data_IF_850877007194
#
_entry.id   IF_850877007194
#
_cell.length_a   1.000
_cell.length_b   1.000
_cell.length_c   1.000
_cell.angle_alpha   90.00
_cell.angle_beta   90.00
_cell.angle_gamma   90.00
#
_symmetry.space_group_name_H-M   'P 1'
#
loop_
_entity.id
_entity.type
_entity.pdbx_description
1 polymer ?
#
# COMPACT_ATOMS: atom_id res chain seq x y z
N UNK A 1 36.43 51.86 -28.50
CA UNK A 1 37.23 50.72 -29.41
C UNK A 1 37.76 49.68 -28.64
N UNK A 2 37.53 48.41 -28.81
CA UNK A 2 37.99 47.34 -28.29
C UNK A 2 37.03 46.71 -26.68
N UNK A 3 36.67 45.80 -26.54
CA UNK A 3 37.09 44.62 -27.03
C UNK A 3 35.51 44.20 -26.78
N UNK A 4 34.92 42.38 -27.82
CA UNK A 4 33.64 41.90 -27.31
C UNK A 4 34.60 40.81 -26.53
N UNK A 5 33.27 39.77 -26.44
CA UNK A 5 33.35 38.63 -25.40
C UNK A 5 32.88 38.09 -23.85
N UNK A 6 31.81 37.57 -24.23
CA UNK A 6 31.45 36.44 -24.76
C UNK A 6 30.16 35.96 -23.30
N UNK A 7 29.09 35.36 -24.54
CA UNK A 7 28.40 34.28 -24.33
C UNK A 7 28.02 34.21 -23.05
N UNK A 8 26.51 34.21 -22.89
CA UNK A 8 25.52 32.98 -22.78
C UNK A 8 23.94 33.39 -22.82
N UNK A 9 24.01 32.37 -23.55
CA UNK A 9 22.21 32.34 -23.75
C UNK A 9 21.47 31.29 -22.54
N UNK A 10 21.25 31.87 -22.01
CA UNK A 10 19.86 30.51 -21.12
C UNK A 10 18.96 31.49 -20.27
N UNK A 11 17.63 30.78 -21.04
CA UNK A 11 15.89 30.83 -21.17
C UNK A 11 15.59 31.24 -20.08
N UNK A 12 14.83 32.31 -20.66
CA UNK A 12 13.34 32.79 -19.85
C UNK A 12 12.83 31.55 -19.16
N UNK A 13 12.06 31.44 -18.31
CA UNK A 13 10.35 31.29 -18.23
C UNK A 13 10.17 30.63 -16.68
N UNK A 14 9.76 31.55 -15.50
CA UNK A 14 8.36 31.02 -15.05
C UNK A 14 8.46 29.84 -13.95
N UNK A 15 8.98 30.44 -12.67
CA UNK A 15 7.10 30.83 -12.12
C UNK A 15 6.63 29.26 -11.24
N UNK A 16 6.41 28.76 -10.01
CA UNK A 16 5.50 27.69 -9.45
C UNK A 16 6.45 28.00 -8.20
N UNK A 17 6.41 28.25 -6.73
CA UNK A 17 5.36 28.48 -6.25
C UNK A 17 5.38 26.88 -5.17
N UNK A 18 5.71 26.63 -4.06
CA UNK A 18 5.02 25.77 -3.21
C UNK A 18 5.46 24.15 -3.18
N UNK A 19 6.53 24.40 -2.20
CA UNK A 19 6.80 23.15 -2.01
C UNK A 19 6.57 23.12 -0.34
N UNK A 20 5.54 22.77 0.08
CA UNK A 20 5.02 22.06 0.90
C UNK A 20 4.28 20.93 0.35
N UNK A 21 5.28 19.99 0.66
CA UNK A 21 4.37 18.30 0.79
C UNK A 21 4.79 17.38 1.76
N UNK A 22 4.49 17.10 2.50
CA UNK A 22 3.70 16.08 3.00
C UNK A 22 5.09 15.02 3.68
N UNK A 23 5.39 14.77 4.36
CA UNK A 23 6.57 13.53 4.87
C UNK A 23 5.31 12.66 5.37
N UNK A 24 5.32 12.31 3.96
CA UNK A 24 4.69 10.25 3.88
C UNK A 24 5.83 9.74 4.00
N UNK A 25 6.21 8.96 4.98
CA UNK A 25 7.37 7.94 5.87
C UNK A 25 6.88 6.95 4.36
N UNK A 26 7.60 6.66 3.75
CA UNK A 26 7.92 5.73 2.36
C UNK A 26 8.38 4.49 3.24
N UNK A 27 7.39 3.21 3.46
CA UNK A 27 7.75 2.42 4.21
C UNK A 27 9.06 2.09 3.62
N UNK A 28 10.05 1.35 4.06
CA UNK A 28 11.68 1.34 3.61
C UNK A 28 11.51 -0.37 2.28
N UNK A 29 11.93 0.34 0.86
CA UNK A 29 11.78 -0.84 0.23
C UNK A 29 12.23 -2.04 0.64
N UNK A 30 12.71 -2.49 1.60
CA UNK A 30 13.65 -3.70 1.51
C UNK A 30 12.43 -4.52 2.68
N UNK A 31 11.33 -3.79 3.14
CA UNK A 31 10.45 -4.83 4.17
C UNK A 31 9.24 -5.99 3.01
N UNK A 32 9.27 -4.91 1.53
CA UNK A 32 8.32 -5.79 0.70
C UNK A 32 8.85 -6.83 -0.26
N UNK A 33 10.76 -7.33 -0.15
CA UNK A 33 11.18 -8.00 -0.87
C UNK A 33 10.34 -9.16 -0.95
N UNK A 34 10.08 -9.48 0.15
CA UNK A 34 9.35 -10.80 0.49
C UNK A 34 7.96 -11.05 1.12
N UNK A 35 7.26 -9.80 -0.15
CA UNK A 35 5.48 -9.72 0.43
C UNK A 35 5.04 -9.68 -1.09
N UNK A 36 3.20 -10.94 -0.78
CA UNK A 36 3.08 -11.02 -1.76
C UNK A 36 1.65 -10.49 -1.42
N UNK A 37 0.99 -10.33 -2.52
CA UNK A 37 0.03 -9.43 -2.81
C UNK A 37 -1.30 -9.98 -3.18
N UNK A 38 -2.59 -9.97 -2.94
CA UNK A 38 -3.71 -10.58 -3.63
C UNK A 38 -4.99 -9.57 -3.60
N UNK A 39 -5.71 -9.65 -4.22
CA UNK A 39 -7.06 -8.83 -3.66
C UNK A 39 -8.19 -10.03 -3.63
N UNK A 40 -8.68 -9.52 -2.33
CA UNK A 40 -9.65 -10.54 -1.78
C UNK A 40 -10.93 -9.75 -1.23
N UNK A 41 -12.44 -10.32 -1.52
CA UNK A 41 -13.52 -9.59 -0.47
C UNK A 41 -13.22 -9.72 0.90
N UNK A 42 -14.03 -8.91 1.90
CA UNK A 42 -14.37 -9.55 2.68
C UNK A 42 -15.60 -9.98 2.71
N UNK A 43 -15.33 -11.03 4.16
CA UNK A 43 -16.78 -11.87 4.24
C UNK A 43 -17.14 -12.21 5.23
N UNK A 44 -16.26 -10.97 6.48
CA UNK A 44 -16.75 -11.44 8.24
C UNK A 44 -15.94 -9.95 8.49
N UNK A 45 -16.36 -9.05 9.68
CA UNK A 45 -15.59 -8.00 10.33
C UNK A 45 -15.62 -8.13 11.57
N UNK A 46 -14.80 -8.42 12.49
CA UNK A 46 -14.43 -8.70 13.81
C UNK A 46 -13.61 -7.71 14.32
N UNK A 47 -13.62 -7.22 15.81
CA UNK A 47 -13.16 -6.31 16.21
C UNK A 47 -11.50 -5.95 15.90
N UNK A 48 -11.04 -7.55 15.74
CA UNK A 48 -9.78 -7.71 15.95
C UNK A 48 -9.19 -8.00 14.47
N UNK A 49 -10.37 -8.87 13.27
CA UNK A 49 -9.88 -9.80 12.35
C UNK A 49 -10.68 -9.71 11.32
N UNK A 50 -10.48 -9.94 10.12
CA UNK A 50 -11.36 -9.49 9.18
C UNK A 50 -11.09 -11.41 8.45
N UNK A 51 -11.98 -11.80 7.90
CA UNK A 51 -12.44 -12.92 7.48
C UNK A 51 -12.26 -12.47 5.80
N UNK A 52 -11.66 -12.90 4.69
CA UNK A 52 -11.49 -12.29 3.68
C UNK A 52 -11.80 -13.76 2.66
N UNK A 53 -12.26 -13.88 1.23
CA UNK A 53 -11.86 -14.91 0.36
C UNK A 53 -11.06 -14.22 -0.77
N UNK A 54 -10.07 -14.96 -0.71
CA UNK A 54 -9.18 -14.08 -2.06
C UNK A 54 -9.31 -14.54 -3.62
N UNK A 55 -9.73 -13.53 -4.63
CA UNK A 55 -9.87 -13.65 -5.58
C UNK A 55 -8.33 -14.22 -6.92
N UNK A 56 -7.35 -13.69 -6.14
CA UNK A 56 -6.62 -14.06 -7.50
C UNK A 56 -5.02 -14.90 -6.83
N UNK A 57 -5.24 -15.23 -6.15
CA UNK A 57 -4.07 -16.48 -5.23
C UNK A 57 -4.61 -18.01 -5.59
N UNK A 58 -3.65 -18.46 -6.00
CA UNK A 58 -3.55 -19.97 -5.79
C UNK A 58 -3.66 -20.84 -4.65
N UNK A 59 -2.52 -20.27 -3.87
CA UNK A 59 -2.20 -20.60 -2.31
C UNK A 59 -2.95 -21.49 -1.22
N UNK A 60 -4.28 -20.41 -1.20
CA UNK A 60 -5.39 -20.30 -0.48
C UNK A 60 -6.52 -19.68 -1.00
N UNK A 61 -7.56 -20.39 -0.49
CA UNK A 61 -8.70 -19.60 -0.91
C UNK A 61 -9.67 -18.37 -0.18
N UNK A 62 -9.73 -18.40 1.42
CA UNK A 62 -9.76 -17.46 2.29
C UNK A 62 -8.44 -17.45 3.16
N UNK A 63 -8.67 -16.05 4.09
CA UNK A 63 -7.49 -16.13 5.11
C UNK A 63 -8.18 -14.99 6.30
N UNK A 64 -7.52 -14.94 7.66
CA UNK A 64 -8.01 -14.74 8.58
C UNK A 64 -6.90 -13.55 8.68
N UNK A 65 -7.14 -12.10 8.74
CA UNK A 65 -6.38 -11.25 8.84
C UNK A 65 -6.30 -10.57 10.24
N UNK A 66 -5.34 -10.15 10.56
CA UNK A 66 -4.75 -9.69 11.59
C UNK A 66 -5.48 -8.52 11.68
N UNK A 67 -6.13 -7.82 12.71
CA UNK A 67 -6.05 -6.32 12.65
C UNK A 67 -5.59 -5.59 13.90
N UNK A 68 -4.93 -6.64 14.51
CA UNK A 68 -4.31 -5.82 15.83
C UNK A 68 -3.21 -5.42 15.40
N UNK A 69 -2.69 -3.48 15.83
CA UNK A 69 -1.82 -3.03 15.72
C UNK A 69 -1.46 -2.68 14.77
N UNK A 70 -2.93 -2.70 13.73
CA UNK A 70 -3.07 -1.88 12.07
C UNK A 70 -3.81 -0.02 12.87
N UNK A 71 -2.80 0.90 12.39
CA UNK A 71 -3.11 1.93 13.71
C UNK A 71 -4.39 2.88 12.62
N UNK A 72 -4.55 2.43 11.96
CA UNK A 72 -5.75 3.16 11.10
C UNK A 72 -6.18 2.69 9.80
N UNK A 73 -6.98 2.05 9.03
CA UNK A 73 -7.45 2.17 7.54
C UNK A 73 -7.71 2.97 7.10
N UNK A 74 -7.54 3.55 5.85
CA UNK A 74 -8.25 4.55 5.17
C UNK A 74 -9.73 4.77 4.57
N UNK A 75 -10.21 3.73 5.21
CA UNK A 75 -11.37 3.37 4.79
C UNK A 75 -12.32 2.45 6.26
N UNK A 76 -13.48 2.35 6.23
CA UNK A 76 -14.15 1.74 7.07
C UNK A 76 -14.39 0.46 6.08
N UNK A 77 -13.48 -1.23 6.93
CA UNK A 77 -13.90 -2.38 6.33
C UNK A 77 -15.68 -2.66 6.43
N UNK A 78 -15.93 -3.54 5.44
CA UNK A 78 -17.45 -3.77 5.65
C UNK A 78 -17.85 -4.69 4.27
N UNK A 79 -18.48 -5.94 5.46
CA UNK A 79 -18.60 -7.06 4.44
C UNK A 79 -19.08 -6.78 2.78
N UNK A 80 -18.51 -7.30 1.88
CA UNK A 80 -18.65 -7.30 0.66
C UNK A 80 -17.65 -5.96 -0.39
N UNK A 81 -16.83 -5.43 0.54
CA UNK A 81 -15.71 -4.73 -0.20
C UNK A 81 -14.90 -5.47 -0.78
N UNK A 82 -14.43 -4.98 -1.85
CA UNK A 82 -13.10 -5.99 -2.52
C UNK A 82 -11.82 -4.78 -2.22
N UNK A 83 -10.71 -5.09 -1.07
CA UNK A 83 -9.69 -4.94 -0.80
C UNK A 83 -8.13 -6.02 -1.54
N UNK A 84 -7.15 -4.67 -1.60
CA UNK A 84 -6.04 -5.33 -2.06
C UNK A 84 -5.04 -5.78 -0.53
N UNK A 85 -4.78 -6.73 -0.35
CA UNK A 85 -3.75 -6.98 0.73
C UNK A 85 -2.69 -6.87 0.43
N UNK A 86 -1.47 -6.66 1.01
CA UNK A 86 -0.22 -7.13 0.78
C UNK A 86 0.13 -7.53 2.24
N UNK A 87 1.01 -8.78 2.47
CA UNK A 87 1.04 -9.86 3.32
C UNK A 87 2.56 -10.23 3.33
N UNK A 88 3.38 -10.37 4.58
CA UNK A 88 5.02 -11.57 4.54
C UNK A 88 4.76 -12.39 3.98
N UNK A 89 5.24 -13.51 3.35
CA UNK A 89 5.50 -14.54 3.12
C UNK A 89 5.73 -15.64 3.79
N UNK A 90 4.87 -15.70 5.22
CA UNK A 90 4.89 -16.32 6.16
C UNK A 90 3.27 -16.39 6.52
N UNK A 91 2.66 -17.83 5.93
CA UNK A 91 1.07 -17.94 6.61
C UNK A 91 1.24 -19.09 7.38
N UNK A 92 0.11 -18.36 8.43
CA UNK A 92 0.17 -19.28 10.05
C UNK A 92 -0.57 -20.55 8.87
N UNK A 93 -0.02 -21.79 9.70
CA UNK A 93 -0.72 -23.07 9.75
C UNK A 93 -1.83 -23.61 9.89
N UNK A 94 -2.92 -22.48 10.26
CA UNK A 94 -4.23 -22.80 9.99
C UNK A 94 -4.98 -22.94 9.45
N UNK A 95 -6.03 -23.58 9.07
CA UNK A 95 -7.29 -23.51 7.61
C UNK A 95 -8.66 -22.66 8.42
N UNK A 96 -8.85 -21.34 7.76
CA UNK A 96 -8.07 -20.43 7.10
C UNK A 96 -6.73 -20.40 7.57
N UNK A 97 -5.75 -19.85 7.10
CA UNK A 97 -4.49 -19.04 7.18
C UNK A 97 -4.65 -18.22 7.75
N UNK A 98 -4.19 -17.81 9.22
CA UNK A 98 -3.67 -16.37 9.77
C UNK A 98 -2.50 -15.53 9.61
N UNK A 99 -3.01 -14.40 8.65
CA UNK A 99 -1.72 -13.23 8.08
C UNK A 99 -1.65 -12.21 9.05
N UNK A 100 -0.55 -11.59 8.76
CA UNK A 100 -0.63 -10.17 9.37
C UNK A 100 -0.14 -9.28 8.78
N UNK A 101 -1.31 -8.40 7.85
CA UNK A 101 -0.90 -7.52 7.12
C UNK A 101 0.05 -6.42 6.54
N UNK A 102 1.13 -6.25 6.22
CA UNK A 102 1.76 -5.52 5.56
C UNK A 102 1.00 -3.95 5.16
N UNK A 103 0.14 -3.85 4.32
CA UNK A 103 -1.03 -2.86 3.60
C UNK A 103 -2.47 -3.71 2.84
N UNK A 104 -3.15 -2.76 3.67
CA UNK A 104 -4.92 -2.92 3.30
C UNK A 104 -5.16 -1.55 2.10
N UNK A 105 -5.37 -2.06 1.24
CA UNK A 105 -5.81 -1.06 0.26
C UNK A 105 -7.45 -1.29 -0.08
N UNK A 106 -8.44 -0.16 -0.35
CA UNK A 106 -9.92 -0.60 -0.29
C UNK A 106 -9.93 -0.74 -1.96
N UNK A 107 -10.06 -2.04 -3.38
CA UNK A 107 -10.27 -1.63 -4.18
C UNK A 107 -11.49 -0.90 -5.26
N UNK A 108 -11.58 0.02 -5.60
CA UNK A 108 -12.79 0.87 -6.34
C UNK A 108 -13.81 0.30 -7.30
#
# INVERSE_FOLDING_TARGET
MKKRIGLLIMVIVAMGLLVGCNSSSKATTDELADSISFTATIDEVSDTELLVTVLDNENFNQARVNMQGFDSLDFVPEKGQTIKLTIKNQVGMSEPPFVNPVTIELVK
#
